data_IF_659991288356
#
_entry.id   IF_659991288356
#
_cell.length_a   1.000
_cell.length_b   1.000
_cell.length_c   1.000
_cell.angle_alpha   90.00
_cell.angle_beta   90.00
_cell.angle_gamma   90.00
#
_symmetry.space_group_name_H-M   'P 1'
#
loop_
_entity.id
_entity.type
_entity.pdbx_description
1 polymer ?
#
# COMPACT_ATOMS: atom_id res chain seq x y z
N UNK A 1 18.02 -44.84 44.11
CA UNK A 1 17.55 -45.99 43.17
C UNK A 1 16.06 -45.53 42.83
N UNK A 2 15.39 -46.19 41.16
CA UNK A 2 14.53 -46.13 40.69
C UNK A 2 13.03 -45.93 41.52
N UNK A 3 11.93 -45.20 40.50
CA UNK A 3 11.02 -45.56 39.62
C UNK A 3 10.57 -44.52 39.31
N UNK A 4 10.51 -44.68 37.35
CA UNK A 4 9.78 -43.55 36.90
C UNK A 4 8.63 -43.95 36.58
N UNK A 5 7.61 -42.69 36.62
CA UNK A 5 6.40 -42.81 36.39
C UNK A 5 6.05 -42.33 35.04
N UNK A 6 6.23 -43.10 33.97
CA UNK A 6 5.56 -43.21 32.68
C UNK A 6 3.95 -42.75 33.39
N UNK A 7 3.20 -42.14 32.92
CA UNK A 7 1.57 -42.14 32.21
C UNK A 7 1.35 -41.84 31.02
N UNK A 8 0.94 -42.66 30.06
CA UNK A 8 0.27 -42.74 29.06
C UNK A 8 -0.88 -41.93 28.96
N UNK A 9 -1.26 -40.40 28.38
CA UNK A 9 -2.34 -40.38 28.37
C UNK A 9 -3.00 -39.79 26.66
N UNK A 10 -2.44 -41.02 25.41
CA UNK A 10 -3.37 -40.55 24.51
C UNK A 10 -4.71 -40.66 24.54
N UNK A 11 -5.94 -39.39 24.51
CA UNK A 11 -7.13 -39.65 23.29
C UNK A 11 -6.80 -38.11 23.27
N UNK A 12 -7.43 -38.04 22.13
CA UNK A 12 -7.78 -37.21 21.27
C UNK A 12 -9.18 -36.75 20.65
N UNK A 13 -9.57 -35.70 20.69
CA UNK A 13 -10.96 -35.18 19.71
C UNK A 13 -10.40 -33.84 19.67
N UNK A 14 -10.22 -33.85 17.88
CA UNK A 14 -10.50 -32.54 17.46
C UNK A 14 -11.64 -31.68 16.97
N UNK A 15 -12.21 -31.18 17.49
CA UNK A 15 -13.24 -30.35 17.70
C UNK A 15 -13.33 -29.41 16.57
N UNK A 16 -13.42 -29.70 15.34
CA UNK A 16 -13.57 -28.82 13.90
C UNK A 16 -14.94 -28.16 14.10
N UNK A 17 -15.28 -27.39 14.81
CA UNK A 17 -16.71 -26.86 14.25
C UNK A 17 -17.18 -26.02 13.40
N UNK A 18 -17.90 -26.48 12.95
CA UNK A 18 -18.73 -26.60 11.60
C UNK A 18 -19.57 -25.30 11.30
N UNK A 19 -19.21 -24.96 9.47
CA UNK A 19 -18.99 -23.48 9.10
C UNK A 19 -20.38 -23.07 8.98
N UNK A 20 -20.80 -22.07 9.64
CA UNK A 20 -22.30 -21.61 9.59
C UNK A 20 -22.31 -20.32 9.12
N UNK A 21 -23.16 -21.01 7.37
CA UNK A 21 -23.41 -20.22 6.07
C UNK A 21 -24.41 -19.08 6.95
N UNK A 22 -24.31 -18.41 6.81
CA UNK A 22 -25.34 -16.92 7.96
C UNK A 22 -24.63 -15.74 6.67
N UNK A 23 -25.82 -15.43 6.24
CA UNK A 23 -26.41 -14.18 5.21
C UNK A 23 -25.68 -13.36 4.80
N UNK A 24 -25.46 -12.75 3.70
CA UNK A 24 -25.29 -11.42 3.44
C UNK A 24 -26.72 -11.03 4.27
N UNK A 25 -26.37 -9.86 5.26
CA UNK A 25 -27.06 -8.52 4.94
C UNK A 25 -25.95 -7.45 6.43
N UNK A 26 -25.80 -6.26 5.99
CA UNK A 26 -25.31 -5.25 6.97
C UNK A 26 -23.98 -5.40 7.02
N UNK A 27 -22.71 -5.09 5.77
CA UNK A 27 -21.77 -4.07 5.86
C UNK A 27 -22.31 -2.96 6.17
N UNK A 28 -21.83 -2.39 7.12
CA UNK A 28 -21.96 -1.15 7.34
C UNK A 28 -20.51 -0.46 6.40
N UNK A 29 -21.25 -0.22 5.03
CA UNK A 29 -19.78 0.30 4.37
C UNK A 29 -19.28 1.46 5.20
N UNK A 30 -18.28 1.33 6.14
CA UNK A 30 -17.33 1.94 6.98
C UNK A 30 -17.07 2.23 5.48
N UNK A 31 -17.29 3.89 4.89
CA UNK A 31 -16.32 4.25 4.45
C UNK A 31 -14.82 4.83 5.00
N UNK A 32 -14.19 3.51 5.24
CA UNK A 32 -12.79 4.22 5.30
C UNK A 32 -11.60 5.20 4.85
N UNK A 33 -12.31 6.46 5.71
CA UNK A 33 -11.87 7.35 5.41
C UNK A 33 -10.56 6.72 6.26
N UNK A 34 -9.46 6.64 5.59
CA UNK A 34 -8.23 5.94 6.15
C UNK A 34 -7.54 7.02 6.87
N UNK A 35 -7.62 6.96 8.25
CA UNK A 35 -6.94 7.65 9.03
C UNK A 35 -5.95 8.00 8.38
N UNK A 36 -5.01 8.99 7.71
CA UNK A 36 -3.65 9.23 6.85
C UNK A 36 -3.26 8.40 7.82
N UNK A 37 -2.45 7.53 7.25
CA UNK A 37 -1.79 6.74 8.70
C UNK A 37 -0.59 7.33 8.40
N UNK A 38 0.03 8.12 9.47
CA UNK A 38 1.36 8.86 9.71
C UNK A 38 2.08 8.24 9.43
N UNK A 39 3.35 7.87 8.23
CA UNK A 39 3.61 7.24 7.52
C UNK A 39 3.66 5.84 6.42
N UNK A 40 2.30 6.37 5.98
CA UNK A 40 1.81 5.64 4.40
C UNK A 40 2.34 6.52 3.24
N UNK A 41 2.42 5.07 2.28
CA UNK A 41 3.23 5.34 0.94
C UNK A 41 2.17 5.14 0.06
N UNK A 42 2.55 5.25 -1.35
CA UNK A 42 2.15 4.87 -2.41
C UNK A 42 3.15 4.84 -3.21
N UNK A 43 2.87 3.71 -4.64
CA UNK A 43 3.90 3.42 -5.43
C UNK A 43 3.36 4.38 -6.56
N UNK A 44 4.44 5.07 -7.10
CA UNK A 44 4.20 5.34 -8.66
C UNK A 44 5.05 4.58 -9.67
N UNK A 45 4.57 3.90 -10.64
CA UNK A 45 5.16 3.56 -11.84
C UNK A 45 4.91 4.35 -12.80
N UNK A 46 6.09 4.21 -13.56
CA UNK A 46 6.05 5.37 -14.54
C UNK A 46 5.83 3.93 -15.65
N UNK A 47 5.15 3.84 -16.23
CA UNK A 47 4.05 3.03 -17.27
C UNK A 47 4.10 3.84 -18.95
N UNK A 48 4.89 4.77 -18.74
CA UNK A 48 5.06 5.72 -20.00
C UNK A 48 5.86 4.67 -20.33
N UNK A 49 6.44 5.06 -22.28
CA UNK A 49 7.20 4.67 -22.69
C UNK A 49 8.84 5.61 -22.72
N UNK A 50 8.99 6.33 -22.10
CA UNK A 50 10.21 6.95 -21.80
C UNK A 50 10.32 6.93 -20.30
N UNK A 51 11.45 7.26 -20.21
CA UNK A 51 12.32 7.86 -18.98
C UNK A 51 12.01 9.29 -18.49
N UNK A 52 11.63 9.37 -17.27
CA UNK A 52 11.16 10.58 -16.82
C UNK A 52 11.81 10.81 -15.50
N UNK A 53 11.70 12.42 -15.21
CA UNK A 53 11.87 13.30 -13.94
C UNK A 53 11.08 13.68 -13.03
N UNK A 54 11.18 13.68 -11.53
CA UNK A 54 9.53 13.95 -11.09
C UNK A 54 10.48 14.61 -9.58
N UNK A 55 9.78 15.48 -9.29
CA UNK A 55 10.08 16.16 -8.01
C UNK A 55 8.40 15.46 -7.29
N UNK A 56 8.80 14.54 -6.06
CA UNK A 56 7.91 13.49 -5.52
C UNK A 56 7.64 14.84 -3.92
N UNK A 57 7.98 15.83 -3.86
CA UNK A 57 7.56 16.66 -3.05
C UNK A 57 8.55 17.14 -1.69
N UNK A 58 9.40 15.72 -1.77
CA UNK A 58 11.02 15.91 -1.03
C UNK A 58 11.85 15.95 -1.75
N UNK A 59 12.07 15.32 -2.78
CA UNK A 59 13.12 15.01 -3.95
C UNK A 59 13.06 14.67 -4.96
N UNK A 60 14.31 14.58 -5.62
CA UNK A 60 13.88 14.36 -7.39
C UNK A 60 14.37 12.94 -7.39
N UNK A 61 13.46 12.53 -8.42
CA UNK A 61 13.58 11.14 -9.06
C UNK A 61 13.58 11.04 -10.15
N UNK A 62 14.56 9.94 -10.80
CA UNK A 62 14.24 9.64 -12.06
C UNK A 62 13.73 8.73 -12.22
N UNK A 63 12.87 8.19 -12.79
CA UNK A 63 12.04 6.70 -13.55
C UNK A 63 12.56 6.29 -14.52
N UNK A 64 13.40 5.42 -14.84
CA UNK A 64 13.33 4.55 -15.85
C UNK A 64 12.15 4.10 -16.41
N UNK A 65 11.32 3.68 -17.97
CA UNK A 65 9.99 2.84 -18.18
C UNK A 65 10.56 1.51 -17.57
N UNK A 66 9.29 1.34 -16.99
CA UNK A 66 8.68 0.37 -16.23
C UNK A 66 9.09 0.46 -14.42
N UNK A 67 9.84 1.23 -14.30
CA UNK A 67 10.38 1.47 -12.86
C UNK A 67 9.44 2.22 -11.77
N UNK A 68 9.62 2.05 -10.61
CA UNK A 68 8.88 2.82 -9.47
C UNK A 68 9.31 3.14 -8.78
N UNK A 69 8.78 4.03 -7.80
CA UNK A 69 9.32 4.56 -6.40
C UNK A 69 8.30 4.88 -5.56
N UNK A 70 8.47 4.81 -3.99
CA UNK A 70 7.34 4.89 -3.22
C UNK A 70 8.08 6.15 -2.99
N UNK A 71 6.30 7.18 -2.70
CA UNK A 71 6.11 8.54 -2.12
C UNK A 71 5.45 8.55 -1.10
N UNK A 72 6.03 9.25 0.05
CA UNK A 72 5.29 9.63 1.47
C UNK A 72 4.08 9.73 1.16
N UNK A 73 3.19 9.25 1.95
CA UNK A 73 1.50 10.05 1.34
C UNK A 73 1.33 11.21 2.07
N UNK A 74 2.02 12.67 1.98
CA UNK A 74 1.43 13.46 2.20
C UNK A 74 0.40 14.16 1.03
N UNK A 75 -0.57 14.40 1.62
CA UNK A 75 -1.61 14.82 1.38
C UNK A 75 -1.52 15.83 1.50
N UNK A 76 -1.67 16.77 0.03
CA UNK A 76 -1.51 18.09 -0.12
C UNK A 76 -0.49 18.40 -0.72
N UNK A 77 0.29 17.91 -0.74
CA UNK A 77 1.73 17.94 -1.54
C UNK A 77 1.69 17.77 -3.21
N UNK A 78 2.35 18.43 -3.93
CA UNK A 78 2.61 18.10 -5.18
C UNK A 78 3.56 16.94 -5.78
N UNK A 79 2.99 16.38 -6.92
CA UNK A 79 4.62 15.71 -7.63
C UNK A 79 4.58 16.33 -8.49
N UNK A 80 5.12 16.79 -9.02
CA UNK A 80 6.09 17.68 -10.11
C UNK A 80 6.93 16.71 -11.55
N UNK A 81 6.64 17.48 -12.57
CA UNK A 81 7.66 17.34 -13.29
C UNK A 81 8.86 17.70 -12.89
N UNK A 82 10.32 17.12 -13.42
CA UNK A 82 11.26 17.78 -13.02
C UNK A 82 12.48 17.85 -14.45
N UNK A 83 12.98 18.59 -14.69
CA UNK A 83 14.14 18.48 -15.37
C UNK A 83 15.64 19.56 -15.02
N UNK A 84 16.67 18.79 -15.05
CA UNK A 84 17.82 18.91 -14.67
C UNK A 84 17.96 19.55 -13.13
N UNK A 85 17.41 18.93 -12.28
CA UNK A 85 17.50 19.21 -10.60
C UNK A 85 16.17 20.37 -10.48
N UNK A 86 15.51 20.78 -11.48
CA UNK A 86 14.53 21.49 -11.41
C UNK A 86 13.23 21.59 -11.28
N UNK A 87 12.23 22.37 -10.33
CA UNK A 87 10.79 21.89 -10.77
C UNK A 87 10.34 22.13 -11.71
N UNK A 88 9.31 21.29 -12.66
CA UNK A 88 8.61 21.77 -13.68
C UNK A 88 6.82 22.03 -13.08
N UNK A 89 5.98 22.11 -14.26
CA UNK A 89 4.88 21.52 -13.79
C UNK A 89 4.36 20.62 -12.82
N UNK A 90 3.31 20.99 -12.75
CA UNK A 90 2.16 20.06 -11.43
C UNK A 90 1.89 18.81 -12.09
N UNK A 91 2.29 17.40 -11.91
CA UNK A 91 1.55 16.26 -12.52
C UNK A 91 0.31 16.27 -11.55
N UNK A 92 0.32 15.73 -10.58
CA UNK A 92 -0.86 15.92 -9.67
C UNK A 92 -0.97 16.10 -8.29
N UNK A 93 -1.85 16.43 -7.40
CA UNK A 93 -2.04 16.83 -6.15
C UNK A 93 -2.16 15.14 -5.19
N UNK A 94 -0.99 14.94 -4.36
CA UNK A 94 -1.34 13.55 -3.47
C UNK A 94 -2.65 13.91 -2.64
N UNK A 95 -3.72 13.10 -3.06
CA UNK A 95 -5.07 12.86 -2.30
C UNK A 95 -4.86 11.60 -1.48
N UNK A 96 -5.50 11.47 -0.13
CA UNK A 96 -6.01 10.39 0.61
C UNK A 96 -6.28 8.58 -0.14
N UNK A 97 -6.94 9.14 -1.43
CA UNK A 97 -7.32 7.85 -2.22
C UNK A 97 -6.23 7.38 -2.68
N UNK A 98 -5.00 8.37 -2.75
CA UNK A 98 -3.97 7.41 -3.24
C UNK A 98 -3.15 6.54 -2.43
N UNK A 99 -2.75 6.78 -0.91
CA UNK A 99 -1.91 6.34 -0.32
C UNK A 99 -2.86 4.92 0.05
N UNK A 100 -1.19 4.38 -0.18
CA UNK A 100 -1.52 2.49 0.32
C UNK A 100 -1.54 2.14 -1.22
N UNK A 101 -1.52 2.84 -2.49
CA UNK A 101 -1.93 2.39 -3.39
C UNK A 101 -0.57 2.34 -4.92
N UNK A 102 -0.48 1.33 -5.88
CA UNK A 102 0.12 1.64 -6.87
C UNK A 102 -0.84 2.68 -7.99
N UNK A 103 -0.30 4.02 -8.59
CA UNK A 103 -0.83 4.41 -9.35
C UNK A 103 0.36 4.59 -10.68
N UNK A 104 -0.45 4.59 -11.85
CA UNK A 104 -0.06 4.63 -13.03
C UNK A 104 0.54 5.81 -13.66
N UNK A 105 1.63 6.71 -13.89
CA UNK A 105 1.72 7.34 -14.46
C UNK A 105 0.76 7.89 -15.51
N UNK A 106 0.71 7.16 -16.64
CA UNK A 106 0.09 7.79 -17.47
C UNK A 106 -1.36 7.70 -16.75
N UNK A 107 -2.06 7.31 -16.13
CA UNK A 107 -3.34 8.20 -15.42
C UNK A 107 -3.71 8.73 -15.02
N UNK A 108 -2.89 9.69 -14.30
CA UNK A 108 -2.40 10.96 -13.51
C UNK A 108 -1.86 12.55 -14.48
N UNK A 109 -1.46 12.03 -15.09
CA UNK A 109 -0.62 12.81 -16.11
C UNK A 109 -2.23 13.54 -17.04
#
# INVERSE_FOLDING_TARGET
MKIILVTLSLFSALFFSETKNISEENQPKVEAISKATIGSSFKLINDTKEKVSIYTGTGFVSLNKGSSTSIGCNTGKEVRWASKGKKGDVIFKIESKHCGKTIKLSKVM
#
